data_IF_830402568242
#
_entry.id   IF_830402568242
#
_cell.length_a   1.000
_cell.length_b   1.000
_cell.length_c   1.000
_cell.angle_alpha   90.00
_cell.angle_beta   90.00
_cell.angle_gamma   90.00
#
_symmetry.space_group_name_H-M   'P 1'
#
loop_
_entity.id
_entity.type
_entity.pdbx_description
1 polymer ?
#
# COMPACT_ATOMS: atom_id res chain seq x y z
N UNK A 1 -0.64 9.39 12.39
CA UNK A 1 -0.42 8.07 11.47
C UNK A 1 1.11 8.42 10.35
N UNK A 2 1.74 7.21 9.95
CA UNK A 2 2.54 7.43 8.43
C UNK A 2 2.16 6.96 7.64
N UNK A 3 2.55 7.95 6.59
CA UNK A 3 1.86 7.94 5.13
C UNK A 3 3.10 8.17 4.63
N UNK A 4 3.21 7.36 3.16
CA UNK A 4 4.39 7.53 1.84
C UNK A 4 3.75 7.53 1.04
N UNK A 5 3.86 8.57 -0.38
CA UNK A 5 3.85 8.83 -1.90
C UNK A 5 4.12 7.70 -2.44
N UNK A 6 3.63 7.05 -3.15
CA UNK A 6 4.07 5.80 -4.12
C UNK A 6 5.75 6.67 -5.07
N UNK A 7 5.03 7.51 -5.61
CA UNK A 7 6.32 8.44 -6.18
C UNK A 7 7.30 9.11 -5.27
N UNK A 8 7.74 9.35 -4.14
CA UNK A 8 8.55 9.14 -3.46
C UNK A 8 9.33 8.31 -3.18
N UNK A 9 8.83 6.76 -3.18
CA UNK A 9 9.71 5.82 -2.95
C UNK A 9 9.92 5.77 -4.10
N UNK A 10 9.15 5.77 -5.51
CA UNK A 10 9.86 5.22 -6.82
C UNK A 10 10.85 6.26 -7.44
N UNK A 11 11.24 7.69 -7.26
CA UNK A 11 12.19 8.29 -7.20
C UNK A 11 13.63 7.74 -6.95
N UNK A 12 13.75 7.31 -5.68
CA UNK A 12 14.29 6.59 -5.13
C UNK A 12 15.01 5.06 -5.30
N UNK A 13 14.33 4.53 -6.62
CA UNK A 13 14.31 3.07 -6.54
C UNK A 13 15.76 3.06 -8.02
N UNK A 14 16.00 1.84 -7.99
CA UNK A 14 17.23 1.90 -9.14
C UNK A 14 16.42 1.39 -10.46
N UNK A 15 16.55 1.98 -11.80
CA UNK A 15 15.71 1.63 -12.55
C UNK A 15 15.37 0.20 -13.08
N UNK A 16 16.52 -0.52 -12.93
CA UNK A 16 16.20 -1.99 -12.68
C UNK A 16 15.32 -2.26 -11.66
N UNK A 17 15.36 -1.94 -10.95
CA UNK A 17 14.10 -2.35 -9.14
C UNK A 17 12.75 -2.01 -9.97
N UNK A 18 12.82 -0.46 -10.00
CA UNK A 18 11.66 -0.38 -10.83
C UNK A 18 10.71 -0.94 -12.09
N UNK A 19 11.67 -1.28 -13.23
CA UNK A 19 11.33 -2.25 -13.91
C UNK A 19 10.99 -3.19 -13.70
N UNK A 20 11.19 -3.91 -12.43
CA UNK A 20 10.82 -5.77 -12.50
C UNK A 20 9.59 -5.07 -11.33
N UNK A 21 9.61 -3.98 -10.60
CA UNK A 21 8.20 -4.26 -10.11
C UNK A 21 6.86 -4.00 -10.94
N UNK A 22 7.03 -3.47 -12.09
CA UNK A 22 6.22 -3.42 -13.03
C UNK A 22 5.82 -4.46 -13.59
N UNK A 23 6.47 -5.52 -13.96
CA UNK A 23 6.40 -7.03 -13.79
C UNK A 23 5.60 -7.84 -13.15
N UNK A 24 4.88 -8.43 -13.92
CA UNK A 24 3.91 -9.63 -13.45
C UNK A 24 4.47 -10.71 -12.66
N UNK A 25 5.66 -10.76 -11.86
CA UNK A 25 6.78 -11.27 -11.44
C UNK A 25 6.23 -11.58 -9.49
N UNK A 26 4.99 -11.36 -9.17
CA UNK A 26 4.68 -10.86 -8.07
C UNK A 26 3.11 -11.86 -7.59
N UNK A 27 3.37 -12.73 -6.49
CA UNK A 27 1.74 -12.95 -5.85
C UNK A 27 1.29 -11.77 -4.65
N UNK A 28 0.03 -11.67 -4.46
CA UNK A 28 -0.42 -10.55 -3.86
C UNK A 28 -1.46 -11.42 -3.08
N UNK A 29 -1.54 -11.34 -1.73
CA UNK A 29 -2.82 -12.26 -0.29
C UNK A 29 -3.81 -10.86 -0.33
N UNK A 30 -5.04 -11.58 -0.30
CA UNK A 30 -5.75 -10.33 0.56
C UNK A 30 -5.22 -10.35 2.41
N UNK A 31 -5.62 -9.16 3.02
CA UNK A 31 -5.70 -8.94 4.15
C UNK A 31 -6.23 -9.99 4.89
N UNK A 32 -5.95 -10.52 6.11
CA UNK A 32 -6.70 -11.43 6.99
C UNK A 32 -7.95 -10.78 7.35
N UNK A 33 -8.01 -9.38 7.77
CA UNK A 33 -9.44 -8.78 7.83
C UNK A 33 -10.23 -9.02 6.96
N UNK A 34 -10.22 -10.03 5.83
CA UNK A 34 -10.80 -10.47 4.17
C UNK A 34 -11.71 -11.82 4.58
N UNK A 35 -12.82 -12.33 4.91
CA UNK A 35 -13.37 -13.22 5.24
C UNK A 35 -12.99 -14.60 4.23
N UNK A 36 -12.18 -14.12 3.18
CA UNK A 36 -11.66 -15.03 2.02
C UNK A 36 -9.89 -14.88 2.00
N UNK A 37 -8.99 -15.63 2.47
CA UNK A 37 -7.59 -14.94 2.21
C UNK A 37 -7.65 -16.05 1.31
N UNK A 38 -7.41 -15.01 -0.37
CA UNK A 38 -7.31 -15.58 -1.76
C UNK A 38 -5.58 -14.88 -1.77
N UNK A 39 -4.82 -15.27 -2.58
CA UNK A 39 -3.82 -14.93 -3.45
C UNK A 39 -3.76 -15.31 -4.75
N UNK A 40 -3.12 -13.87 -5.25
CA UNK A 40 -3.60 -13.54 -7.02
C UNK A 40 -1.51 -13.59 -7.37
N UNK A 41 -1.70 -14.59 -8.58
CA UNK A 41 -0.19 -14.59 -8.74
C UNK A 41 -0.73 -13.92 -10.33
N UNK A 42 0.70 -13.83 -10.70
CA UNK A 42 1.44 -13.05 -11.73
C UNK A 42 0.83 -11.43 -12.26
N UNK A 43 0.95 -10.58 -10.36
CA UNK A 43 0.61 -9.48 -10.75
C UNK A 43 2.00 -8.34 -10.59
N UNK A 44 1.80 -7.23 -10.94
CA UNK A 44 2.84 -6.40 -11.15
C UNK A 44 2.66 -5.52 -9.47
N UNK A 45 3.56 -5.16 -8.66
CA UNK A 45 3.33 -4.16 -7.24
C UNK A 45 2.91 -2.91 -8.02
N UNK A 46 4.15 -2.32 -8.68
CA UNK A 46 3.90 -1.16 -9.12
C UNK A 46 2.87 -0.75 -10.93
N UNK A 47 1.96 -0.46 -11.01
CA UNK A 47 1.39 -0.41 -12.06
C UNK A 47 1.16 1.66 -12.73
N UNK A 48 0.13 1.71 -13.64
CA UNK A 48 -0.25 2.72 -14.11
C UNK A 48 -1.67 2.71 -13.95
N UNK A 49 -2.06 4.06 -13.77
CA UNK A 49 -3.25 4.12 -14.21
C UNK A 49 -3.90 4.74 -15.32
N UNK A 50 -5.26 5.00 -15.62
CA UNK A 50 -5.70 5.65 -17.06
C UNK A 50 -4.95 6.36 -17.96
N UNK A 51 -4.63 7.40 -16.43
CA UNK A 51 -3.66 8.87 -16.74
C UNK A 51 -2.45 8.38 -16.80
N UNK A 52 -1.77 7.53 -16.45
CA UNK A 52 0.02 6.83 -16.48
C UNK A 52 0.71 6.89 -15.37
N UNK A 53 -0.68 7.76 -14.05
CA UNK A 53 0.32 7.93 -12.96
C UNK A 53 0.59 6.69 -12.32
N UNK A 54 1.57 6.60 -11.53
CA UNK A 54 2.21 5.44 -10.42
C UNK A 54 1.36 5.08 -9.72
N UNK A 55 0.73 3.54 -9.57
CA UNK A 55 -0.19 3.18 -8.39
C UNK A 55 0.52 2.07 -8.08
N UNK A 56 0.15 1.89 -6.68
CA UNK A 56 0.74 0.40 -5.81
C UNK A 56 -0.22 -0.39 -5.34
N UNK A 57 -0.04 -1.58 -5.20
CA UNK A 57 -0.77 -2.77 -4.28
C UNK A 57 0.00 -3.30 -3.43
N UNK A 58 1.10 -2.54 -3.14
CA UNK A 58 2.19 -2.99 -1.99
C UNK A 58 1.02 -2.94 -0.70
N UNK A 59 1.34 -4.68 0.07
CA UNK A 59 0.52 -4.49 1.02
C UNK A 59 1.57 -5.37 2.17
N UNK A 60 2.34 -4.59 2.91
CA UNK A 60 3.81 -5.89 3.73
C UNK A 60 2.97 -6.85 4.60
N UNK A 61 3.84 -7.80 3.96
CA UNK A 61 3.58 -9.50 4.52
C UNK A 61 2.53 -10.33 3.74
N UNK A 62 1.77 -9.54 3.02
CA UNK A 62 0.94 -9.70 1.86
C UNK A 62 1.30 -9.69 0.63
N UNK A 63 2.96 -9.73 -0.10
CA UNK A 63 3.21 -9.22 -1.66
C UNK A 63 4.69 -10.09 -1.33
N UNK A 64 4.53 -11.47 -2.51
CA UNK A 64 5.91 -12.09 -2.81
C UNK A 64 6.21 -12.00 -4.18
N UNK A 65 7.34 -11.60 -4.14
CA UNK A 65 8.44 -11.98 -5.22
C UNK A 65 8.41 -13.32 -6.16
N UNK A 66 7.73 -13.81 -6.88
CA UNK A 66 7.50 -15.05 -7.55
C UNK A 66 8.91 -15.59 -8.34
N UNK A 67 10.09 -14.42 -7.83
CA UNK A 67 11.72 -15.25 -8.35
C UNK A 67 12.72 -14.32 -7.73
N UNK A 68 13.77 -14.95 -7.35
CA UNK A 68 14.85 -13.91 -6.53
C UNK A 68 15.11 -12.50 -7.34
N UNK A 69 14.85 -12.41 -8.43
CA UNK A 69 14.71 -10.43 -9.39
C UNK A 69 13.47 -10.06 -8.44
N UNK A 70 12.20 -10.51 -8.92
CA UNK A 70 11.20 -10.08 -7.62
C UNK A 70 11.17 -9.90 -6.06
N UNK A 71 11.84 -10.93 -5.82
CA UNK A 71 12.18 -10.45 -4.58
C UNK A 71 13.07 -9.57 -3.63
N UNK A 72 13.81 -9.68 -4.76
CA UNK A 72 15.40 -8.77 -4.66
C UNK A 72 14.38 -6.72 -4.55
N UNK A 73 14.38 -6.47 -5.32
CA UNK A 73 13.26 -5.59 -6.19
C UNK A 73 12.31 -5.09 -5.39
N UNK A 74 11.33 -6.28 -4.61
CA UNK A 74 10.22 -6.07 -3.47
C UNK A 74 10.65 -5.61 -1.98
N UNK A 75 12.20 -6.49 -1.78
CA UNK A 75 13.36 -5.91 -0.71
C UNK A 75 14.13 -4.21 -0.75
N UNK A 76 14.12 -4.10 -2.08
CA UNK A 76 14.63 -2.49 -2.25
C UNK A 76 13.48 -1.57 -2.13
N UNK A 77 12.51 -2.05 -2.56
CA UNK A 77 10.97 -1.06 -2.19
C UNK A 77 10.86 -0.69 -0.69
N UNK A 78 11.02 -2.04 -0.46
CA UNK A 78 10.75 -2.15 1.43
C UNK A 78 11.56 -1.31 2.02
N UNK A 79 13.17 -1.28 1.46
CA UNK A 79 14.32 -0.76 2.13
C UNK A 79 13.87 0.80 2.11
N UNK A 80 13.74 1.50 0.59
CA UNK A 80 13.41 2.51 0.26
C UNK A 80 12.28 3.46 1.54
N UNK A 81 11.62 2.37 1.65
CA UNK A 81 10.00 2.83 2.17
C UNK A 81 10.57 2.96 3.70
N UNK A 82 11.28 2.41 4.17
CA UNK A 82 11.87 2.94 5.66
C UNK A 82 13.21 3.88 5.90
N UNK A 83 13.20 4.50 4.89
CA UNK A 83 14.24 5.03 4.81
C UNK A 83 13.63 6.74 5.37
N UNK A 84 14.31 7.37 6.27
CA UNK A 84 14.05 8.38 7.64
C UNK A 84 13.38 9.76 6.67
N UNK A 85 13.85 9.59 6.02
CA UNK A 85 12.47 10.73 4.87
C UNK A 85 11.63 10.68 3.79
N UNK A 86 11.54 9.28 3.77
CA UNK A 86 10.30 8.75 2.97
C UNK A 86 9.21 8.68 3.62
N UNK A 87 8.34 8.19 4.89
CA UNK A 87 7.28 8.46 5.00
C UNK A 87 7.51 9.52 5.66
N UNK A 88 6.23 10.29 5.92
CA UNK A 88 5.89 11.63 6.49
C UNK A 88 5.02 11.10 7.72
N UNK A 89 5.20 11.64 8.93
CA UNK A 89 4.39 11.55 10.21
C UNK A 89 3.48 12.51 10.17
N UNK A 90 1.96 12.26 9.79
CA UNK A 90 0.82 13.18 10.21
C UNK A 90 0.16 12.72 11.55
N UNK A 91 0.66 13.98 11.99
CA UNK A 91 -0.47 14.71 13.44
C UNK A 91 -1.75 14.40 13.17
N UNK A 92 -2.72 13.43 13.72
CA UNK A 92 -3.91 13.69 13.00
C UNK A 92 -4.46 13.93 14.56
N UNK A 93 -5.58 15.12 14.87
CA UNK A 93 -5.67 15.73 16.01
C UNK A 93 -7.64 15.27 16.39
N UNK A 94 -8.52 15.44 16.82
CA UNK A 94 -10.08 15.32 17.34
C UNK A 94 -10.47 16.40 15.91
N UNK A 95 -11.37 16.19 15.23
CA UNK A 95 -12.34 17.40 14.32
C UNK A 95 -11.05 16.96 12.91
N UNK A 96 -10.34 16.50 12.78
CA UNK A 96 -9.48 16.44 11.17
C UNK A 96 -9.94 15.25 10.75
N UNK A 97 -10.17 15.52 9.16
CA UNK A 97 -10.56 14.57 8.25
C UNK A 97 -9.20 14.61 7.43
N UNK A 98 -8.83 13.05 7.31
CA UNK A 98 -7.88 12.72 6.94
C UNK A 98 -7.91 11.65 5.31
N UNK A 99 -8.03 11.95 4.23
CA UNK A 99 -8.45 11.64 2.91
C UNK A 99 -7.14 10.88 1.86
N UNK A 100 -7.18 9.60 2.20
CA UNK A 100 -5.95 9.12 1.43
C UNK A 100 -6.52 8.38 0.23
N UNK A 101 -5.29 8.77 -1.02
CA UNK A 101 -5.75 7.73 -2.23
C UNK A 101 -5.29 6.49 -2.47
N UNK A 102 -5.69 5.57 -1.68
CA UNK A 102 -4.85 4.10 -1.56
C UNK A 102 -3.97 3.64 -2.74
N UNK A 103 -4.65 3.70 -3.91
CA UNK A 103 -3.62 3.59 -4.85
C UNK A 103 -1.95 4.02 -4.72
N UNK A 104 -2.44 5.37 -4.62
CA UNK A 104 -0.82 6.65 -4.57
C UNK A 104 -0.52 6.78 -3.26
N UNK A 105 -1.10 6.25 -2.01
CA UNK A 105 -0.66 6.64 -0.95
C UNK A 105 -0.55 5.01 -0.01
N UNK A 106 0.98 5.02 0.44
CA UNK A 106 0.99 3.59 1.54
C UNK A 106 0.72 4.37 2.80
N UNK A 107 0.00 3.44 3.85
CA UNK A 107 -0.28 4.05 5.17
C UNK A 107 0.22 3.01 6.39
N UNK A 108 1.03 3.35 7.23
CA UNK A 108 1.13 2.29 8.45
C UNK A 108 0.61 3.00 9.43
N UNK A 109 -0.01 2.03 10.81
CA UNK A 109 -0.37 2.82 12.18
C UNK A 109 1.35 2.51 13.07
N UNK A 110 1.82 3.63 13.68
CA UNK A 110 3.09 3.44 14.48
C UNK A 110 2.45 2.55 15.85
N UNK A 111 3.18 1.52 16.38
CA UNK A 111 2.75 1.29 17.52
C UNK A 111 2.57 1.88 18.89
N UNK A 112 1.13 1.95 19.06
CA UNK A 112 1.53 2.52 20.52
C UNK A 112 0.73 1.40 21.80
N UNK A 113 0.88 2.01 22.90
CA UNK A 113 0.38 1.27 24.34
C UNK A 113 -0.81 1.72 24.81
N UNK A 114 -1.91 0.81 24.58
CA UNK A 114 -3.07 1.38 24.69
C UNK A 114 -3.49 1.54 26.54
N UNK A 115 -3.93 3.07 27.32
CA UNK A 115 -4.35 2.71 28.08
C UNK A 115 -5.33 2.13 29.07
N UNK A 116 -6.43 1.64 27.88
CA UNK A 116 -7.74 1.06 28.46
C UNK A 116 -8.70 1.99 29.00
N UNK A 117 -8.52 3.40 28.79
CA UNK A 117 -9.33 4.42 30.23
C UNK A 117 -10.12 4.70 29.40
N UNK A 118 -10.77 4.42 27.91
CA UNK A 118 -11.96 5.23 27.07
C UNK A 118 -11.37 6.86 26.75
N UNK A 119 -10.16 7.37 26.81
CA UNK A 119 -9.42 8.42 26.56
C UNK A 119 -8.21 7.87 25.11
N UNK A 120 -8.33 6.28 24.94
CA UNK A 120 -7.63 6.26 23.79
C UNK A 120 -7.88 6.58 22.76
N UNK A 121 -7.08 6.85 21.60
CA UNK A 121 -7.28 7.20 20.26
C UNK A 121 -8.88 6.56 19.03
N UNK A 122 -9.18 7.34 19.16
CA UNK A 122 -10.31 6.88 18.12
C UNK A 122 -10.64 7.27 16.66
N UNK A 123 -10.94 6.64 16.22
CA UNK A 123 -11.01 6.81 14.60
C UNK A 123 -12.41 6.11 14.22
N UNK A 124 -13.01 6.76 13.40
CA UNK A 124 -13.92 6.42 12.41
C UNK A 124 -13.31 6.57 11.11
N UNK A 125 -13.30 5.09 10.33
CA UNK A 125 -13.17 4.85 8.84
C UNK A 125 -14.37 4.57 8.07
N UNK A 126 -14.16 5.04 6.54
CA UNK A 126 -15.32 5.43 5.41
C UNK A 126 -14.29 4.83 4.20
N UNK A 127 -14.66 3.84 3.70
CA UNK A 127 -14.01 3.74 1.89
C UNK A 127 -14.72 4.19 1.35
N UNK A 128 -14.25 4.66 0.48
CA UNK A 128 -14.84 5.40 -1.06
C UNK A 128 -14.40 4.74 -2.38
N UNK A 129 -15.35 4.74 -3.14
CA UNK A 129 -15.48 4.12 -4.09
C UNK A 129 -16.02 4.88 -5.73
N UNK A 130 -15.47 5.71 -6.76
CA UNK A 130 -15.32 5.92 -7.68
C UNK A 130 -16.68 5.21 -8.63
N UNK A 131 -16.37 4.16 -8.51
CA UNK A 131 -17.61 2.87 -9.14
C UNK A 131 -18.59 2.74 -8.32
N UNK A 132 -20.03 2.54 -8.42
CA UNK A 132 -21.01 1.90 -8.00
C UNK A 132 -20.41 0.78 -7.72
N UNK A 133 -20.98 0.24 -6.15
CA UNK A 133 -20.55 -1.16 -5.84
C UNK A 133 -21.95 -1.94 -6.64
N UNK A 134 -21.52 -2.56 -7.31
CA UNK A 134 -22.66 -3.16 -8.46
C UNK A 134 -22.99 -3.55 -9.73
N UNK A 135 -21.70 -2.33 -10.01
CA UNK A 135 -21.44 -2.70 -11.59
C UNK A 135 -19.89 -3.04 -12.07
N UNK A 136 -19.87 -4.23 -12.44
CA UNK A 136 -18.59 -5.10 -13.20
C UNK A 136 -17.99 -5.73 -11.62
N UNK A 137 -18.24 -6.85 -11.53
CA UNK A 137 -17.45 -7.70 -10.88
C UNK A 137 -16.11 -8.06 -12.05
N UNK A 138 -15.26 -7.17 -11.93
CA UNK A 138 -13.90 -7.12 -11.68
C UNK A 138 -13.89 -7.14 -10.02
N UNK A 139 -13.22 -8.13 -9.52
CA UNK A 139 -12.60 -8.27 -8.55
C UNK A 139 -11.11 -7.99 -9.39
N UNK A 140 -10.80 -6.99 -9.16
CA UNK A 140 -9.12 -6.67 -10.00
C UNK A 140 -8.54 -8.02 -9.02
N UNK A 141 -7.79 -8.74 -9.21
CA UNK A 141 -6.90 -9.55 -8.36
C UNK A 141 -6.04 -8.62 -7.76
#
# INVERSE_FOLDING_TARGET
MTVALVNAVTERLSPRSLAILKRPDFAVTTPDSVEQNRTFTSLPILDQDEKGNLISRYNKGHCLGLTTRAADALHDFETVLNLPDVPLVLPVQSGDLVVIDNWRCLHRRPAYTPTWTGKDRWFVRAYATARPLGLNSRQLP
#
